data_IF_225402159528
#
_entry.id   IF_225402159528
#
_cell.length_a   1.000
_cell.length_b   1.000
_cell.length_c   1.000
_cell.angle_alpha   90.00
_cell.angle_beta   90.00
_cell.angle_gamma   90.00
#
_symmetry.space_group_name_H-M   'P 1'
#
loop_
_entity.id
_entity.type
_entity.pdbx_description
1 polymer ?
#
# COMPACT_ATOMS: atom_id res chain seq x y z
N UNK A 1 9.74 -2.11 8.25
CA UNK A 1 8.81 -0.97 7.61
C UNK A 1 8.33 -0.23 8.82
N UNK A 2 7.65 0.62 8.73
CA UNK A 2 7.55 1.48 9.95
C UNK A 2 6.17 2.39 9.95
N UNK A 3 5.95 2.37 8.80
CA UNK A 3 4.50 2.86 7.92
C UNK A 3 3.61 2.00 7.70
N UNK A 4 2.05 1.84 8.24
CA UNK A 4 1.02 0.98 7.73
C UNK A 4 0.77 1.67 5.99
N UNK A 5 0.94 2.69 5.97
CA UNK A 5 0.44 3.23 4.15
C UNK A 5 2.07 3.13 3.46
N UNK A 6 2.88 2.70 3.76
CA UNK A 6 4.02 2.53 2.58
C UNK A 6 4.68 1.04 2.93
N UNK A 7 5.44 0.75 1.65
CA UNK A 7 5.81 -0.88 1.17
C UNK A 7 6.81 -0.74 2.43
N UNK A 8 7.46 -1.80 3.20
CA UNK A 8 8.43 -1.66 3.31
C UNK A 8 9.84 -1.85 3.00
N UNK A 9 10.98 -0.94 3.27
CA UNK A 9 11.98 -0.73 2.62
C UNK A 9 13.27 -2.13 3.48
N UNK A 10 13.29 -2.05 4.67
CA UNK A 10 14.18 -2.27 4.85
C UNK A 10 13.81 -3.49 6.27
N UNK A 11 14.31 -4.56 6.22
CA UNK A 11 14.02 -5.79 7.26
C UNK A 11 15.75 -6.46 7.86
N UNK A 12 15.27 -6.30 9.30
CA UNK A 12 16.24 -7.00 9.61
C UNK A 12 15.71 -8.13 10.68
N UNK A 13 16.88 -8.94 10.76
CA UNK A 13 16.34 -10.40 11.41
C UNK A 13 17.10 -10.91 12.34
N UNK A 14 17.78 -10.95 13.61
CA UNK A 14 18.62 -11.83 14.02
C UNK A 14 18.06 -13.41 14.60
N UNK A 15 18.77 -14.50 13.56
CA UNK A 15 18.43 -15.95 13.70
C UNK A 15 19.79 -16.39 14.50
N UNK A 16 19.23 -17.71 15.65
CA UNK A 16 19.78 -18.53 16.48
C UNK A 16 19.98 -19.62 14.91
N UNK A 17 21.30 -19.91 14.95
CA UNK A 17 22.00 -21.08 13.70
C UNK A 17 22.83 -22.03 14.46
N UNK A 18 23.14 -23.15 14.20
CA UNK A 18 23.65 -24.07 15.26
C UNK A 18 24.93 -23.76 14.47
N UNK A 19 26.13 -23.70 15.25
CA UNK A 19 27.62 -23.80 15.02
C UNK A 19 27.39 -24.30 13.85
N UNK A 20 27.58 -25.89 13.09
CA UNK A 20 27.74 -26.85 12.60
C UNK A 20 26.67 -26.15 10.83
N UNK A 21 25.80 -25.48 11.31
CA UNK A 21 24.79 -25.38 10.19
C UNK A 21 25.09 -23.71 9.29
N UNK A 22 26.07 -23.13 10.18
CA UNK A 22 26.15 -21.41 9.86
C UNK A 22 26.48 -21.83 8.48
N UNK A 23 27.97 -22.10 7.73
CA UNK A 23 28.16 -22.13 6.27
C UNK A 23 27.11 -22.52 5.54
N UNK A 24 26.22 -23.61 5.61
CA UNK A 24 24.95 -24.01 4.83
C UNK A 24 23.67 -22.96 4.88
N UNK A 25 23.90 -22.45 6.52
CA UNK A 25 22.61 -20.76 6.29
C UNK A 25 23.44 -20.20 5.58
N UNK A 26 24.48 -19.50 5.52
CA UNK A 26 24.63 -18.56 4.42
C UNK A 26 25.10 -19.07 3.66
N UNK A 27 25.23 -19.83 2.79
CA UNK A 27 25.00 -20.74 1.28
C UNK A 27 23.59 -20.36 0.94
N UNK A 28 22.62 -20.97 1.55
CA UNK A 28 21.15 -20.77 1.00
C UNK A 28 20.87 -18.74 1.10
N UNK A 29 21.30 -18.34 2.39
CA UNK A 29 21.09 -16.80 2.17
C UNK A 29 21.85 -16.29 0.70
N UNK A 30 22.32 -16.47 0.53
CA UNK A 30 23.51 -15.82 -0.76
C UNK A 30 22.70 -16.42 -2.13
N UNK A 31 22.66 -17.50 -1.87
CA UNK A 31 21.80 -18.36 -3.07
C UNK A 31 20.55 -17.48 -3.29
N UNK A 32 19.65 -17.23 -2.53
CA UNK A 32 18.26 -16.27 -1.93
C UNK A 32 19.04 -15.19 -2.35
N UNK A 33 19.61 -14.46 -2.04
CA UNK A 33 20.00 -12.93 -2.53
C UNK A 33 20.32 -12.84 -4.26
N UNK A 34 21.02 -13.81 -4.47
CA UNK A 34 21.60 -14.04 -5.99
C UNK A 34 20.02 -13.95 -6.83
N UNK A 35 19.17 -14.25 -6.60
CA UNK A 35 17.71 -15.16 -7.18
C UNK A 35 17.08 -13.69 -7.14
N UNK A 36 16.61 -13.02 -6.22
CA UNK A 36 16.08 -11.96 -5.52
C UNK A 36 17.11 -10.44 -6.86
N UNK A 37 18.03 -10.67 -6.60
CA UNK A 37 18.43 -9.70 -7.46
C UNK A 37 18.28 -9.82 -8.72
N UNK A 38 18.38 -10.64 -9.42
CA UNK A 38 18.04 -11.50 -10.83
C UNK A 38 16.68 -11.15 -11.15
N UNK A 39 15.38 -10.95 -10.22
CA UNK A 39 14.21 -10.97 -10.61
C UNK A 39 14.11 -9.36 -10.55
N UNK A 40 14.81 -8.68 -9.71
CA UNK A 40 14.23 -7.21 -9.38
C UNK A 40 15.45 -6.19 -10.16
N UNK A 41 15.90 -6.94 -10.68
CA UNK A 41 17.45 -5.91 -11.39
C UNK A 41 17.00 -4.69 -12.62
N UNK A 42 15.47 -4.94 -12.61
CA UNK A 42 15.16 -3.38 -13.66
C UNK A 42 13.81 -2.45 -12.31
N UNK A 43 13.56 -3.06 -11.30
CA UNK A 43 12.86 -2.62 -10.51
C UNK A 43 13.35 -1.83 -9.28
N UNK A 44 14.17 -2.56 -9.00
CA UNK A 44 15.04 -2.54 -7.35
C UNK A 44 16.33 -3.16 -7.78
N UNK A 45 17.44 -1.97 -8.49
CA UNK A 45 18.74 -2.61 -9.14
C UNK A 45 19.78 -2.30 -7.52
N UNK A 46 19.12 -1.82 -6.86
CA UNK A 46 20.23 -0.95 -5.79
C UNK A 46 19.87 -2.46 -4.56
N UNK A 47 18.94 -2.92 -4.61
CA UNK A 47 18.91 -4.16 -3.31
C UNK A 47 20.16 -4.57 -3.21
N UNK A 48 20.31 -4.33 -1.74
CA UNK A 48 21.56 -4.82 -0.87
C UNK A 48 20.78 -5.95 0.36
N UNK A 49 21.91 -7.16 0.49
CA UNK A 49 21.48 -8.14 1.28
C UNK A 49 22.74 -8.36 2.15
N UNK A 50 22.86 -8.56 3.81
CA UNK A 50 24.07 -8.84 4.22
C UNK A 50 23.54 -10.22 5.04
N UNK A 51 24.63 -10.89 5.59
CA UNK A 51 24.05 -11.83 6.76
C UNK A 51 25.57 -11.47 7.65
N UNK A 52 25.78 -11.45 9.09
CA UNK A 52 26.73 -11.53 9.60
C UNK A 52 26.36 -11.78 10.61
N UNK A 53 27.58 -12.65 11.46
CA UNK A 53 27.87 -13.08 12.38
C UNK A 53 27.64 -11.78 13.87
N UNK A 54 26.47 -12.04 14.92
CA UNK A 54 26.16 -10.74 15.34
C UNK A 54 26.34 -11.60 17.15
N UNK A 55 26.54 -11.07 18.15
CA UNK A 55 26.32 -11.42 19.52
C UNK A 55 25.07 -10.84 19.77
N UNK A 56 24.38 -11.32 20.26
CA UNK A 56 22.83 -11.32 21.10
C UNK A 56 22.31 -11.80 22.18
N UNK A 57 22.37 -10.82 23.15
CA UNK A 57 21.81 -11.44 24.66
C UNK A 57 20.46 -11.50 24.78
N UNK A 58 19.37 -11.73 23.88
CA UNK A 58 17.86 -11.78 24.11
C UNK A 58 17.88 -13.19 23.90
N UNK A 59 16.35 -13.54 24.27
CA UNK A 59 15.63 -14.80 24.25
C UNK A 59 15.40 -14.98 23.05
N UNK A 60 15.26 -16.44 22.34
CA UNK A 60 15.06 -16.74 21.21
C UNK A 60 13.65 -16.44 21.20
N UNK A 61 12.46 -16.56 20.29
CA UNK A 61 11.34 -17.14 19.85
C UNK A 61 10.90 -18.45 20.14
N UNK A 62 10.15 -19.04 21.11
CA UNK A 62 9.65 -20.31 21.16
C UNK A 62 9.85 -20.96 18.92
N UNK A 63 10.18 -22.61 18.97
CA UNK A 63 10.14 -22.78 18.14
C UNK A 63 8.93 -22.92 16.82
N UNK A 64 8.02 -23.48 18.19
CA UNK A 64 6.77 -23.41 17.69
C UNK A 64 5.87 -22.33 17.63
N UNK A 65 6.14 -21.36 17.92
CA UNK A 65 5.86 -19.99 17.78
C UNK A 65 6.46 -19.60 16.35
N UNK A 66 7.89 -19.82 16.19
CA UNK A 66 8.70 -19.19 15.06
C UNK A 66 7.74 -19.55 14.00
N UNK A 67 8.12 -20.88 14.20
CA UNK A 67 7.53 -22.20 13.13
C UNK A 67 6.24 -21.49 12.45
N UNK A 68 4.96 -21.22 12.99
CA UNK A 68 3.52 -20.71 12.72
C UNK A 68 3.79 -19.28 12.88
N UNK A 69 4.69 -18.72 12.88
CA UNK A 69 4.94 -17.23 12.31
C UNK A 69 5.23 -16.95 11.09
N UNK A 70 6.89 -17.72 10.63
CA UNK A 70 7.15 -17.91 9.46
C UNK A 70 6.23 -18.71 8.51
N UNK A 71 5.54 -19.68 8.58
CA UNK A 71 4.60 -19.48 7.57
C UNK A 71 3.22 -18.65 7.32
N UNK A 72 2.77 -18.21 8.71
CA UNK A 72 1.81 -17.17 7.79
C UNK A 72 2.36 -15.99 7.00
N UNK A 73 3.78 -15.56 7.63
CA UNK A 73 4.17 -14.59 6.85
C UNK A 73 4.66 -15.14 4.95
N UNK A 74 4.80 -16.42 4.90
CA UNK A 74 4.68 -16.92 3.48
C UNK A 74 3.16 -17.33 3.34
N UNK A 75 2.37 -17.54 4.22
CA UNK A 75 1.02 -17.68 3.45
C UNK A 75 0.20 -16.59 3.30
N UNK A 76 0.55 -14.94 3.51
CA UNK A 76 0.02 -13.78 3.63
C UNK A 76 0.32 -13.30 2.44
N UNK A 77 -1.31 -13.00 1.92
CA UNK A 77 -0.59 -11.98 0.45
C UNK A 77 -0.06 -10.85 0.88
N UNK A 78 0.80 -10.27 -0.09
CA UNK A 78 1.69 -8.97 -0.15
C UNK A 78 1.40 -8.56 -1.94
N UNK A 79 1.35 -7.23 -1.87
CA UNK A 79 1.03 -6.45 -3.25
C UNK A 79 -0.21 -6.80 -4.01
N UNK A 80 -0.97 -6.62 -5.19
CA UNK A 80 -1.82 -6.47 -6.17
C UNK A 80 -2.32 -8.30 -6.01
N UNK A 81 -3.98 -7.93 -5.84
CA UNK A 81 -4.47 -9.14 -5.52
C UNK A 81 -5.74 -8.96 -6.88
N UNK A 82 -6.07 -7.51 -7.24
CA UNK A 82 -6.85 -7.21 -8.04
C UNK A 82 -6.69 -6.40 -9.10
N UNK A 83 -6.69 -6.24 -10.66
CA UNK A 83 -7.15 -4.63 -11.30
C UNK A 83 -8.41 -4.65 -11.76
N UNK A 84 -8.61 -3.46 -11.95
CA UNK A 84 -9.71 -2.53 -12.36
C UNK A 84 -10.49 -3.48 -13.42
N UNK A 85 -11.75 -3.54 -13.15
CA UNK A 85 -12.15 -3.91 -14.20
C UNK A 85 -13.05 -2.62 -15.08
N UNK A 86 -13.20 -1.71 -14.84
CA UNK A 86 -13.20 -0.56 -15.75
C UNK A 86 -12.00 0.26 -15.98
N UNK A 87 -10.90 0.62 -15.80
CA UNK A 87 -9.85 1.48 -16.08
C UNK A 87 -8.76 0.59 -15.98
N UNK A 88 -7.99 0.06 -17.25
CA UNK A 88 -7.21 -0.13 -17.59
C UNK A 88 -5.75 -0.24 -17.11
N UNK A 89 -4.35 -0.88 -16.14
CA UNK A 89 -3.74 -0.46 -15.29
C UNK A 89 -3.88 0.15 -14.07
N UNK A 90 -5.29 0.48 -13.46
CA UNK A 90 -5.71 1.00 -12.51
C UNK A 90 -5.30 -0.78 -11.23
N UNK A 91 -4.71 -0.76 -10.12
CA UNK A 91 -5.16 -1.62 -9.08
C UNK A 91 -5.99 -1.36 -8.61
N UNK A 92 -6.75 -2.39 -8.31
CA UNK A 92 -8.51 -2.13 -7.06
C UNK A 92 -7.98 -2.42 -6.17
N UNK A 93 -7.83 -3.82 -6.10
CA UNK A 93 -7.25 -4.16 -4.73
C UNK A 93 -6.00 -4.82 -4.27
N UNK A 94 -5.26 -4.31 -3.09
CA UNK A 94 -4.30 -4.65 -3.02
C UNK A 94 -3.99 -4.99 -1.01
N UNK A 95 -3.00 -5.56 -1.05
CA UNK A 95 -2.57 -5.86 0.19
C UNK A 95 -1.06 -5.63 0.73
N UNK A 96 -1.12 -4.78 1.75
CA UNK A 96 0.81 -4.39 2.22
C UNK A 96 1.20 -5.31 3.17
N UNK A 97 1.65 -6.00 3.79
CA UNK A 97 2.94 -6.76 4.81
C UNK A 97 3.79 -5.56 5.07
N UNK A 98 3.35 -4.59 6.17
CA UNK A 98 3.88 -3.37 6.08
C UNK A 98 4.71 -3.13 7.13
N UNK A 99 4.93 -4.29 8.59
CA UNK A 99 5.85 -4.12 9.10
C UNK A 99 5.65 -4.97 10.14
N UNK A 100 6.85 -6.07 10.84
CA UNK A 100 7.00 -6.68 11.93
C UNK A 100 7.90 -5.92 12.41
N UNK A 101 7.36 -5.98 14.03
CA UNK A 101 8.32 -5.57 15.27
C UNK A 101 8.35 -6.78 16.55
N UNK A 102 9.71 -6.40 16.82
CA UNK A 102 9.67 -7.46 18.08
C UNK A 102 10.43 -6.28 19.22
N UNK A 103 10.69 -5.76 19.17
CA UNK A 103 10.98 -4.35 19.86
C UNK A 103 9.79 -4.51 21.33
N UNK A 104 9.12 -5.10 21.50
CA UNK A 104 7.91 -5.17 22.82
C UNK A 104 8.75 -6.91 22.99
N UNK A 105 8.75 -6.95 24.09
CA UNK A 105 9.56 -8.36 24.95
C UNK A 105 8.08 -9.23 25.14
N UNK A 106 8.16 -10.29 24.41
CA UNK A 106 7.41 -11.53 24.52
C UNK A 106 6.19 -11.25 23.66
N UNK A 107 6.14 -10.22 22.34
CA UNK A 107 5.39 -9.89 21.33
C UNK A 107 5.81 -9.88 20.20
N UNK A 108 5.23 -10.25 19.08
CA UNK A 108 4.92 -9.90 17.65
C UNK A 108 4.03 -9.40 17.17
N UNK A 109 4.35 -8.21 16.41
CA UNK A 109 3.72 -7.30 16.39
C UNK A 109 3.78 -7.21 14.76
N UNK A 110 2.43 -7.88 14.29
CA UNK A 110 2.91 -7.91 12.47
C UNK A 110 1.50 -6.95 11.95
N UNK A 111 2.22 -5.67 11.13
CA UNK A 111 1.15 -4.82 10.58
C UNK A 111 0.56 -5.15 9.21
N UNK A 112 -0.04 -4.89 8.92
CA UNK A 112 -0.71 -4.80 7.41
C UNK A 112 -2.01 -4.04 6.73
N UNK A 113 -1.96 -3.70 5.79
CA UNK A 113 -2.73 -2.63 5.22
C UNK A 113 -3.48 -3.03 3.97
N UNK A 114 -4.53 -3.20 3.76
CA UNK A 114 -5.51 -3.80 2.95
C UNK A 114 -6.23 -2.57 2.55
N UNK A 115 -6.01 -2.17 0.64
CA UNK A 115 -6.71 -1.42 0.14
C UNK A 115 -7.66 -1.65 -0.90
N UNK A 116 -8.83 -1.08 -1.16
CA UNK A 116 -9.57 -1.38 -2.50
C UNK A 116 -10.80 -0.15 -2.95
N UNK A 117 -10.92 0.02 -4.00
CA UNK A 117 -12.41 0.55 -4.57
C UNK A 117 -13.55 0.06 -4.29
N UNK A 118 -13.12 -1.34 -3.99
CA UNK A 118 -14.24 -2.47 -3.72
C UNK A 118 -14.43 -2.78 -2.62
N UNK A 119 -15.71 -2.31 -2.45
CA UNK A 119 -15.78 -2.34 -0.38
C UNK A 119 -16.02 -4.34 -0.03
N UNK A 120 -16.36 -4.84 -1.35
CA UNK A 120 -16.22 -6.38 -0.92
C UNK A 120 -15.18 -7.16 -1.28
N UNK A 121 -14.04 -6.59 -1.74
CA UNK A 121 -12.95 -7.10 -1.90
C UNK A 121 -12.00 -6.30 -0.87
N UNK A 122 -12.13 -5.53 -0.79
CA UNK A 122 -11.51 -4.79 0.74
C UNK A 122 -11.90 -5.90 2.05
N UNK A 123 -13.05 -6.15 1.99
CA UNK A 123 -13.48 -6.85 2.97
C UNK A 123 -12.88 -8.65 2.82
N UNK A 124 -13.07 -9.05 1.95
CA UNK A 124 -12.27 -10.60 1.36
C UNK A 124 -11.06 -10.62 1.64
N UNK A 125 -9.63 -9.64 1.65
CA UNK A 125 -8.90 -9.36 1.49
C UNK A 125 -8.47 -9.71 2.82
N UNK A 126 -9.09 -8.73 3.53
CA UNK A 126 -8.98 -8.26 5.33
C UNK A 126 -8.95 -9.76 6.52
N UNK A 127 -10.43 -10.41 5.87
CA UNK A 127 -11.02 -12.09 5.96
C UNK A 127 -9.34 -12.82 6.12
N UNK A 128 -9.47 -12.67 4.42
CA UNK A 128 -8.26 -13.70 4.29
C UNK A 128 -6.71 -13.37 5.00
N UNK A 129 -6.44 -12.26 5.62
CA UNK A 129 -5.02 -12.30 6.27
C UNK A 129 -5.69 -12.04 7.75
N UNK A 130 -6.88 -12.27 8.25
CA UNK A 130 -7.32 -12.45 9.78
C UNK A 130 -7.32 -13.94 9.61
N UNK A 131 -7.69 -14.84 8.64
CA UNK A 131 -7.67 -16.41 9.43
C UNK A 131 -6.60 -16.81 8.63
N UNK A 132 -5.28 -16.23 7.77
CA UNK A 132 -4.01 -16.75 7.80
C UNK A 132 -3.62 -16.63 9.25
N UNK A 133 -3.50 -15.19 10.01
CA UNK A 133 -2.97 -15.23 11.32
C UNK A 133 -3.57 -15.83 12.62
N UNK A 134 -4.87 -16.10 12.73
CA UNK A 134 -5.61 -16.67 13.19
C UNK A 134 -5.11 -18.41 13.13
N UNK A 135 -5.27 -19.03 11.92
CA UNK A 135 -4.40 -20.20 11.80
C UNK A 135 -2.57 -20.27 12.46
N UNK A 136 -2.16 -19.28 12.43
CA UNK A 136 -0.89 -19.19 13.20
C UNK A 136 -1.12 -18.96 14.61
N UNK A 137 -2.45 -18.63 15.26
CA UNK A 137 -2.34 -18.61 16.63
C UNK A 137 -2.40 -17.21 17.17
N UNK A 138 -2.14 -16.26 16.06
CA UNK A 138 -2.20 -14.81 16.73
C UNK A 138 -3.56 -13.97 16.88
N UNK A 139 -3.32 -12.91 17.92
CA UNK A 139 -4.82 -11.97 17.84
C UNK A 139 -4.64 -11.14 16.98
N UNK A 140 -5.83 -11.03 16.51
CA UNK A 140 -6.08 -10.08 15.14
C UNK A 140 -6.93 -8.80 15.84
N UNK A 141 -6.13 -7.68 15.07
CA UNK A 141 -7.52 -6.91 15.48
C UNK A 141 -7.20 -5.34 14.25
N UNK A 142 -8.56 -5.34 14.10
CA UNK A 142 -8.91 -4.75 12.72
C UNK A 142 -9.00 -3.38 13.05
N UNK A 143 -8.53 -2.53 12.44
CA UNK A 143 -8.77 -0.86 12.71
C UNK A 143 -10.14 -0.34 12.04
N UNK A 144 -10.57 0.47 11.96
CA UNK A 144 -11.97 1.18 10.94
C UNK A 144 -11.20 1.44 9.56
N UNK A 145 -11.92 0.98 8.66
CA UNK A 145 -11.54 1.11 7.27
C UNK A 145 -11.55 2.21 6.92
N UNK A 146 -10.98 2.94 6.10
CA UNK A 146 -11.28 3.34 4.93
C UNK A 146 -11.75 3.13 4.02
N UNK A 147 -13.26 4.10 3.71
CA UNK A 147 -14.03 3.32 2.50
C UNK A 147 -13.55 3.68 1.59
N UNK A 148 -13.14 3.23 0.69
CA UNK A 148 -13.31 2.30 -1.20
C UNK A 148 -14.06 3.95 -1.86
N UNK A 149 -13.37 4.42 -2.70
CA UNK A 149 -13.81 5.39 -3.97
C UNK A 149 -14.25 4.73 -4.88
N UNK A 150 -15.21 3.97 -5.60
CA UNK A 150 -15.45 3.53 -6.74
C UNK A 150 -15.41 4.44 -7.91
N UNK A 151 -14.55 4.67 -9.08
CA UNK A 151 -14.41 5.71 -10.36
C UNK A 151 -15.72 5.76 -10.20
N UNK A 152 -16.66 6.04 -11.11
CA UNK A 152 -17.63 6.48 -11.59
C UNK A 152 -17.37 7.01 -12.65
N UNK A 153 -17.23 6.57 -14.04
CA UNK A 153 -17.25 7.44 -15.77
C UNK A 153 -18.46 7.74 -16.43
N UNK A 154 -19.54 7.41 -15.66
CA UNK A 154 -20.71 8.62 -16.06
C UNK A 154 -21.20 9.61 -14.99
N UNK A 155 -20.22 9.87 -14.03
CA UNK A 155 -20.45 11.17 -13.39
C UNK A 155 -20.37 12.49 -14.35
N UNK A 156 -21.50 12.95 -13.90
CA UNK A 156 -21.87 14.41 -14.66
C UNK A 156 -20.99 15.33 -14.30
N UNK A 157 -20.24 15.53 -13.18
CA UNK A 157 -19.43 16.94 -12.95
C UNK A 157 -18.06 16.17 -12.82
N UNK A 158 -17.82 15.09 -13.05
CA UNK A 158 -16.34 14.68 -14.44
C UNK A 158 -16.53 14.98 -15.42
N UNK A 159 -17.95 14.89 -16.31
CA UNK A 159 -18.19 15.20 -17.68
C UNK A 159 -17.51 16.48 -17.96
N UNK A 160 -18.26 17.21 -17.14
CA UNK A 160 -18.18 19.08 -16.73
C UNK A 160 -16.97 19.33 -16.63
N UNK A 161 -16.08 18.97 -15.58
CA UNK A 161 -14.88 18.93 -15.49
C UNK A 161 -13.97 18.77 -16.57
N UNK A 162 -14.02 17.74 -17.52
CA UNK A 162 -13.52 17.57 -18.35
C UNK A 162 -13.12 18.40 -19.50
N UNK A 163 -14.67 19.12 -19.89
CA UNK A 163 -14.79 19.61 -20.98
C UNK A 163 -14.62 21.61 -20.56
N UNK A 164 -14.76 21.70 -19.10
CA UNK A 164 -14.05 22.95 -18.69
C UNK A 164 -12.30 23.16 -18.46
N UNK A 165 -11.68 21.77 -18.83
CA UNK A 165 -10.00 21.61 -18.56
C UNK A 165 -10.01 21.82 -20.31
N UNK A 166 -10.62 21.55 -20.90
CA UNK A 166 -10.22 21.15 -23.06
C UNK A 166 -10.55 22.93 -23.27
N UNK A 167 -12.01 23.28 -22.74
CA UNK A 167 -11.99 25.06 -22.75
C UNK A 167 -11.09 25.82 -22.42
N UNK A 168 -10.77 25.52 -21.26
CA UNK A 168 -9.52 26.55 -20.85
C UNK A 168 -7.85 26.44 -21.10
N UNK A 169 -7.53 25.26 -21.55
CA UNK A 169 -6.54 24.70 -21.76
C UNK A 169 -5.79 23.95 -22.57
N UNK A 170 -6.82 24.17 -23.82
CA UNK A 170 -6.63 22.89 -25.08
C UNK A 170 -6.31 21.65 -25.34
N UNK A 171 -6.18 20.90 -24.52
CA UNK A 171 -5.82 20.15 -23.71
C UNK A 171 -6.97 18.87 -23.14
N UNK A 172 -6.75 17.57 -23.23
CA UNK A 172 -7.66 16.61 -22.56
C UNK A 172 -6.70 16.72 -21.44
N UNK A 173 -7.32 16.36 -20.59
CA UNK A 173 -7.23 16.18 -18.57
C UNK A 173 -7.26 14.37 -18.72
N UNK A 174 -5.91 13.86 -17.79
CA UNK A 174 -5.67 12.72 -17.75
C UNK A 174 -6.97 12.24 -16.61
N UNK A 175 -8.12 11.33 -16.85
CA UNK A 175 -8.34 11.10 -15.65
C UNK A 175 -8.08 9.71 -15.20
N UNK A 176 -7.92 9.68 -14.17
CA UNK A 176 -7.09 8.62 -13.10
C UNK A 176 -8.05 8.40 -12.01
N UNK A 177 -8.17 7.11 -11.60
CA UNK A 177 -8.89 6.61 -10.33
C UNK A 177 -7.67 6.14 -9.40
N UNK A 178 -7.38 6.01 -8.09
CA UNK A 178 -6.37 5.86 -7.26
C UNK A 178 -7.30 4.59 -6.13
N UNK A 179 -6.58 3.47 -6.17
CA UNK A 179 -7.31 2.65 -4.98
C UNK A 179 -6.60 3.14 -3.51
N UNK A 180 -6.57 4.38 -3.51
CA UNK A 180 -6.07 4.86 -1.68
C UNK A 180 -7.46 5.62 -1.79
N UNK A 181 -7.79 5.09 -0.02
CA UNK A 181 -8.95 6.46 0.71
C UNK A 181 -9.15 7.49 0.06
N UNK A 182 -9.94 8.44 -0.17
CA UNK A 182 -9.91 9.68 -0.66
C UNK A 182 -11.05 10.01 0.33
N UNK A 183 -11.09 11.35 0.73
CA UNK A 183 -12.46 11.91 1.27
C UNK A 183 -13.76 11.81 0.88
N UNK A 184 -13.77 11.83 -0.49
CA UNK A 184 -14.93 11.57 -1.33
C UNK A 184 -15.49 10.05 -0.98
N UNK A 185 -14.65 9.04 -0.62
CA UNK A 185 -15.32 7.97 -0.37
C UNK A 185 -16.39 7.89 1.27
N UNK A 186 -15.41 9.02 2.48
CA UNK A 186 -16.29 9.38 3.23
C UNK A 186 -17.30 10.16 3.24
N UNK A 187 -16.93 10.83 2.36
CA UNK A 187 -18.68 11.55 1.82
C UNK A 187 -19.91 10.92 1.40
N UNK A 188 -19.17 9.84 0.39
CA UNK A 188 -20.42 8.66 0.10
C UNK A 188 -20.84 7.57 0.93
N UNK A 189 -20.26 7.07 2.22
CA UNK A 189 -20.76 6.44 3.21
C UNK A 189 -22.24 7.02 3.80
N UNK A 190 -21.99 8.54 3.80
CA UNK A 190 -23.13 9.51 4.87
C UNK A 190 -24.12 9.90 3.29
N UNK A 191 -23.90 9.63 2.16
CA UNK A 191 -24.58 11.03 1.34
C UNK A 191 -24.73 10.18 -0.28
N UNK A 192 -24.51 8.79 -0.29
CA UNK A 192 -24.41 7.99 -1.62
C UNK A 192 -24.93 8.19 -2.94
N UNK A 193 -25.86 9.52 -2.95
CA UNK A 193 -26.17 10.32 -3.86
C UNK A 193 -25.43 11.46 -4.24
N UNK A 194 -23.80 12.12 -3.80
CA UNK A 194 -23.33 12.81 -4.49
C UNK A 194 -22.74 12.23 -5.64
N UNK A 195 -22.67 13.38 -6.55
CA UNK A 195 -21.67 13.10 -7.82
C UNK A 195 -20.41 13.96 -7.53
N UNK A 196 -19.11 13.34 -7.12
CA UNK A 196 -18.31 13.55 -6.89
C UNK A 196 -16.93 13.96 -8.24
N UNK A 197 -16.05 14.69 -7.80
CA UNK A 197 -15.37 14.88 -8.54
C UNK A 197 -13.96 14.99 -7.65
N UNK A 198 -12.15 14.55 -8.06
CA UNK A 198 -11.33 14.88 -6.96
C UNK A 198 -9.89 15.58 -7.82
N UNK A 199 -10.01 16.98 -8.11
CA UNK A 199 -8.93 17.52 -8.97
C UNK A 199 -7.79 18.59 -7.61
N UNK A 200 -6.70 18.69 -8.52
CA UNK A 200 -5.95 19.35 -7.69
C UNK A 200 -4.45 20.07 -8.24
N UNK A 201 -4.33 21.07 -7.48
CA UNK A 201 -2.45 21.38 -8.04
C UNK A 201 -1.20 19.72 -7.83
N UNK A 202 -0.44 19.67 -8.49
CA UNK A 202 0.87 18.98 -8.75
C UNK A 202 1.58 19.03 -7.30
N UNK A 203 1.38 18.49 -6.19
CA UNK A 203 2.22 17.92 -4.97
C UNK A 203 3.22 17.33 -5.36
N UNK A 204 4.53 17.39 -4.78
CA UNK A 204 5.76 16.36 -4.69
C UNK A 204 6.17 16.11 -3.81
N UNK A 205 6.59 15.15 -3.54
CA UNK A 205 7.09 14.24 -1.57
C UNK A 205 6.13 14.72 -0.84
N UNK A 206 5.01 14.13 -1.15
CA UNK A 206 3.56 14.38 -0.29
C UNK A 206 3.74 13.27 0.78
N UNK A 207 3.24 13.67 2.12
CA UNK A 207 3.70 13.27 3.63
C UNK A 207 5.68 12.74 4.12
N UNK A 208 5.99 13.58 3.52
CA UNK A 208 7.66 13.34 3.48
C UNK A 208 7.98 14.70 4.03
N UNK A 209 9.42 15.25 4.57
CA UNK A 209 9.71 16.42 4.91
C UNK A 209 10.00 16.49 3.70
N UNK A 210 9.85 18.27 3.10
CA UNK A 210 10.51 18.82 1.96
C UNK A 210 9.28 18.91 0.94
N UNK A 211 8.20 18.49 1.00
CA UNK A 211 6.65 18.44 0.62
C UNK A 211 6.94 20.22 -0.35
N UNK A 212 6.22 20.05 -1.66
CA UNK A 212 6.52 21.21 -2.31
C UNK A 212 4.48 21.08 -2.87
N UNK A 213 4.52 22.20 -3.31
CA UNK A 213 3.39 22.91 -4.37
C UNK A 213 4.24 23.18 -5.24
N UNK A 214 3.79 22.68 -6.95
CA UNK A 214 4.08 23.41 -8.15
C UNK A 214 2.81 24.45 -8.39
N UNK A 215 3.72 26.33 -8.24
CA UNK A 215 2.75 27.28 -8.08
C UNK A 215 2.13 27.11 -9.61
N UNK A 216 2.94 26.93 -10.91
CA UNK A 216 2.17 27.00 -11.85
C UNK A 216 0.64 26.23 -12.31
N UNK A 217 0.96 25.05 -11.52
CA UNK A 217 -0.20 24.11 -11.30
C UNK A 217 -1.55 24.41 -10.49
N UNK A 218 -0.92 25.08 -9.29
CA UNK A 218 -2.13 25.74 -8.36
C UNK A 218 -2.91 27.56 -9.60
N UNK A 219 -1.95 27.46 -9.89
CA UNK A 219 -2.75 28.28 -11.03
C UNK A 219 -4.12 27.96 -11.94
N UNK A 220 -3.45 26.90 -12.29
CA UNK A 220 -4.16 26.11 -13.48
C UNK A 220 -5.52 25.65 -12.37
N UNK A 221 -5.19 24.98 -11.18
CA UNK A 221 -6.38 24.67 -10.79
C UNK A 221 -7.14 25.63 -9.81
N UNK A 222 -6.55 26.91 -9.89
CA UNK A 222 -7.87 27.86 -9.31
C UNK A 222 -8.73 28.32 -10.72
N UNK A 223 -8.33 28.53 -11.79
CA UNK A 223 -8.85 28.51 -12.93
C UNK A 223 -10.23 27.59 -13.49
N UNK A 224 -9.94 26.31 -13.18
CA UNK A 224 -10.46 25.12 -13.61
C UNK A 224 -11.99 25.06 -12.27
N UNK A 225 -11.38 25.22 -11.73
CA UNK A 225 -12.14 25.54 -9.93
C UNK A 225 -13.23 26.32 -10.29
N UNK A 226 -12.93 27.51 -10.67
CA UNK A 226 -14.10 28.70 -11.21
C UNK A 226 -14.65 28.30 -11.67
N UNK A 227 -14.50 27.95 -12.89
CA UNK A 227 -15.12 27.64 -13.99
C UNK A 227 -16.07 26.46 -14.43
N UNK A 228 -15.97 25.41 -13.78
CA UNK A 228 -16.23 24.60 -12.56
C UNK A 228 -17.45 24.59 -11.80
N UNK A 229 -17.39 25.70 -10.98
CA UNK A 229 -18.35 26.34 -9.87
C UNK A 229 -19.44 27.02 -10.21
N UNK A 230 -18.89 28.08 -11.44
CA UNK A 230 -19.88 29.11 -12.21
C UNK A 230 -20.47 28.45 -13.05
N UNK A 231 -20.07 27.52 -13.99
CA UNK A 231 -20.80 27.10 -15.40
C UNK A 231 -21.66 25.49 -14.80
N UNK A 232 -21.29 24.64 -14.03
CA UNK A 232 -22.00 24.11 -13.50
C UNK A 232 -23.38 23.77 -12.68
N UNK A 233 -24.49 23.22 -13.63
CA UNK A 233 -25.96 23.52 -13.60
C UNK A 233 -26.37 22.27 -13.07
#
# INVERSE_FOLDING_TARGET
GNKKNAIARDTEAVVYVKENDIEGFISRFNAFAADVRKEFHNTDPDVKFAAERTEFSGNAVDSEVAKRFIMALVAINHGVLAMSQDIAGLVETSTNLAAVNMDTPGKIIVKTSQRSSSESGKKFVADKVQATFHLAGAEVVRTDPYPGWAPNMESNILKETVASYRKLFGQEPEVKAIHAGLECGLFLLKFPYLDMVSFGPTLRGVHAPGEKLDLASNEKFVKLLVDVVTNFK
#
